data_IF_047286564973
#
_entry.id   IF_047286564973
#
_cell.length_a   1.000
_cell.length_b   1.000
_cell.length_c   1.000
_cell.angle_alpha   90.00
_cell.angle_beta   90.00
_cell.angle_gamma   90.00
#
_symmetry.space_group_name_H-M   'P 1'
#
loop_
_entity.id
_entity.type
_entity.pdbx_description
1 polymer ?
#
# COMPACT_ATOMS: atom_id res chain seq x y z
N UNK A 1 27.62 24.01 30.12
CA UNK A 1 26.46 23.62 29.93
C UNK A 1 26.59 22.57 31.29
N UNK A 2 26.55 22.97 32.56
CA UNK A 2 26.14 21.97 33.93
C UNK A 2 25.77 20.39 33.30
N UNK A 3 25.91 19.42 34.04
CA UNK A 3 25.19 17.69 33.51
C UNK A 3 23.62 18.02 33.69
N UNK A 4 23.26 19.09 34.17
CA UNK A 4 21.68 19.15 35.02
C UNK A 4 21.49 19.91 33.99
N UNK A 5 21.63 20.73 33.23
CA UNK A 5 20.99 21.39 31.84
C UNK A 5 21.11 20.58 30.46
N UNK A 6 22.33 19.41 30.30
CA UNK A 6 22.13 18.84 29.48
C UNK A 6 21.00 17.04 29.84
N UNK A 7 20.59 16.83 31.02
CA UNK A 7 19.32 15.74 31.26
C UNK A 7 18.26 16.01 30.75
N UNK A 8 18.15 18.18 30.94
CA UNK A 8 16.83 18.30 30.83
C UNK A 8 16.54 19.01 29.78
N UNK A 9 17.68 19.33 29.33
CA UNK A 9 17.41 19.13 27.47
C UNK A 9 16.96 17.88 26.77
N UNK A 10 17.47 16.99 27.42
CA UNK A 10 17.81 15.36 26.92
C UNK A 10 16.30 15.18 26.80
N UNK A 11 15.53 14.99 28.15
CA UNK A 11 14.28 15.02 29.06
C UNK A 11 13.35 15.54 28.04
N UNK A 12 13.64 16.71 27.66
CA UNK A 12 12.29 17.73 27.12
C UNK A 12 12.10 17.35 25.24
N UNK A 13 13.74 16.77 25.14
CA UNK A 13 13.71 16.24 23.09
C UNK A 13 12.79 14.57 23.55
N UNK A 14 13.40 13.95 24.46
CA UNK A 14 12.28 12.40 24.11
C UNK A 14 10.77 13.14 24.73
N UNK A 15 10.17 13.96 25.79
CA UNK A 15 8.95 14.10 25.46
C UNK A 15 8.61 14.59 24.24
N UNK A 16 9.02 15.92 23.59
CA UNK A 16 8.73 16.38 22.23
C UNK A 16 8.49 15.15 21.32
N UNK A 17 9.38 14.07 21.26
CA UNK A 17 9.05 12.84 20.52
C UNK A 17 8.01 12.02 20.38
N UNK A 18 8.13 11.83 22.02
CA UNK A 18 6.73 11.21 22.35
C UNK A 18 5.83 11.42 21.75
N UNK A 19 5.01 13.04 22.21
CA UNK A 19 4.20 13.89 21.99
C UNK A 19 3.95 13.81 20.61
N UNK A 20 4.84 13.62 19.67
CA UNK A 20 4.64 13.57 17.96
C UNK A 20 3.81 12.64 17.68
N UNK A 21 5.00 11.22 18.37
CA UNK A 21 4.92 9.78 17.99
C UNK A 21 3.25 9.27 18.19
N UNK A 22 2.35 10.40 19.48
CA UNK A 22 1.44 10.38 19.61
C UNK A 22 0.55 10.62 19.21
N UNK A 23 0.76 11.67 18.81
CA UNK A 23 -0.17 12.26 17.53
C UNK A 23 -0.45 11.85 16.04
N UNK A 24 1.11 11.40 15.75
CA UNK A 24 0.97 10.68 14.24
C UNK A 24 0.82 9.50 14.58
N UNK A 25 0.78 8.43 15.07
CA UNK A 25 0.08 7.58 15.57
C UNK A 25 -1.41 7.72 15.72
N UNK A 26 -2.22 8.01 15.82
CA UNK A 26 -3.56 8.90 16.18
C UNK A 26 -4.51 9.13 14.94
N UNK A 27 -3.29 10.06 13.87
CA UNK A 27 -3.89 10.88 12.81
C UNK A 27 -3.49 10.75 11.82
N UNK A 28 -4.22 10.68 10.39
CA UNK A 28 -4.05 10.72 9.20
C UNK A 28 -4.19 11.87 7.99
N UNK A 29 -3.26 11.65 6.89
CA UNK A 29 -3.49 13.45 6.06
C UNK A 29 -4.20 12.58 4.44
N UNK A 30 -4.56 13.55 3.98
CA UNK A 30 -5.03 13.40 2.58
C UNK A 30 -4.15 13.72 1.79
N UNK A 31 -4.04 12.30 1.11
CA UNK A 31 -2.68 12.90 -0.10
C UNK A 31 -3.87 12.30 -1.46
N UNK A 32 -3.31 13.62 -2.32
CA UNK A 32 -4.21 13.75 -3.74
C UNK A 32 -3.33 13.24 -4.83
N UNK A 33 -3.38 12.42 -6.00
CA UNK A 33 -2.52 12.76 -7.55
C UNK A 33 -3.46 12.55 -8.32
N UNK A 34 -2.98 13.05 -9.00
CA UNK A 34 -3.79 13.18 -10.36
C UNK A 34 -3.05 12.18 -11.48
N UNK A 35 -3.27 11.58 -12.19
CA UNK A 35 -2.42 10.54 -13.24
C UNK A 35 -3.45 10.52 -14.81
N UNK A 36 -2.74 10.72 -15.75
CA UNK A 36 -3.17 11.63 -17.23
C UNK A 36 -2.69 10.32 -17.96
N UNK A 37 -3.72 10.11 -19.48
CA UNK A 37 -3.39 8.93 -20.03
C UNK A 37 -4.19 9.00 -21.00
N UNK A 38 -3.66 9.09 -22.25
CA UNK A 38 -4.47 8.93 -23.84
C UNK A 38 -5.10 7.46 -23.66
N UNK A 39 -4.99 6.56 -22.87
CA UNK A 39 -5.48 5.47 -22.95
C UNK A 39 -7.13 5.44 -22.09
N UNK A 40 -6.95 6.31 -21.18
CA UNK A 40 -8.14 6.28 -20.24
C UNK A 40 -9.23 6.66 -21.27
N UNK A 41 -10.48 6.45 -21.17
CA UNK A 41 -11.61 6.78 -22.04
C UNK A 41 -12.40 7.88 -21.01
N UNK A 42 -12.32 7.44 -19.53
CA UNK A 42 -13.42 7.71 -18.20
C UNK A 42 -12.51 8.71 -17.27
N UNK A 43 -13.05 9.58 -16.82
CA UNK A 43 -12.55 10.33 -15.32
C UNK A 43 -13.14 9.04 -14.65
N UNK A 44 -11.59 9.41 -13.11
CA UNK A 44 -12.35 8.63 -11.78
C UNK A 44 -11.50 8.72 -10.76
N UNK A 45 -12.28 8.26 -9.55
CA UNK A 45 -11.70 8.57 -7.91
C UNK A 45 -11.51 7.66 -7.56
N UNK A 46 -10.08 7.09 -7.25
CA UNK A 46 -10.05 5.75 -6.99
C UNK A 46 -9.14 5.86 -5.56
N UNK A 47 -10.04 5.41 -4.38
CA UNK A 47 -8.72 5.73 -3.02
C UNK A 47 -8.06 4.00 -2.99
N UNK A 48 -6.66 4.58 -2.68
CA UNK A 48 -5.38 3.46 -2.26
C UNK A 48 -5.17 3.22 -0.80
N UNK A 49 -5.87 1.86 -0.75
CA UNK A 49 -5.63 1.85 0.95
C UNK A 49 -4.07 0.70 1.55
N UNK A 50 -3.69 0.71 2.34
CA UNK A 50 -3.13 -0.04 3.08
C UNK A 50 -2.99 0.29 4.70
N UNK A 51 -2.89 -0.72 5.08
CA UNK A 51 -3.16 -1.22 6.63
C UNK A 51 -4.49 -0.09 7.20
N UNK A 52 -5.18 -0.57 8.40
CA UNK A 52 -6.94 -0.54 8.55
C UNK A 52 -6.97 0.79 9.73
N UNK A 53 -8.26 1.85 9.44
CA UNK A 53 -8.58 2.39 11.13
C UNK A 53 -9.89 2.66 10.54
N UNK A 54 -10.45 2.42 11.38
CA UNK A 54 -11.87 2.45 11.43
C UNK A 54 -11.94 4.41 11.44
N UNK A 55 -11.87 5.52 11.80
CA UNK A 55 -11.65 6.76 11.47
C UNK A 55 -11.80 6.89 10.12
N UNK A 56 -11.37 6.21 9.06
CA UNK A 56 -11.03 6.08 7.98
C UNK A 56 -12.10 5.85 7.16
N UNK A 57 -12.89 5.08 7.03
CA UNK A 57 -14.41 4.87 6.39
C UNK A 57 -15.18 6.51 6.35
N UNK A 58 -15.74 6.90 7.15
CA UNK A 58 -15.91 8.62 6.85
C UNK A 58 -15.23 9.35 6.13
N UNK A 59 -14.20 9.17 6.33
CA UNK A 59 -13.26 10.48 4.83
C UNK A 59 -13.13 9.11 3.64
N UNK A 60 -13.24 8.21 3.73
CA UNK A 60 -13.89 7.67 2.27
C UNK A 60 -14.75 7.96 1.37
N UNK A 61 -16.26 7.49 2.45
CA UNK A 61 -17.10 8.41 2.23
C UNK A 61 -17.32 9.85 1.35
N UNK A 62 -16.81 10.83 2.36
CA UNK A 62 -16.37 12.05 1.65
C UNK A 62 -15.72 12.04 0.14
N UNK A 63 -15.09 11.03 0.01
CA UNK A 63 -14.25 11.39 -1.73
C UNK A 63 -14.96 10.69 -2.57
N UNK A 64 -16.17 10.04 -2.15
CA UNK A 64 -16.99 9.47 -3.07
C UNK A 64 -16.31 8.56 -4.12
N UNK A 65 -15.44 7.78 -4.21
CA UNK A 65 -14.72 6.92 -4.56
C UNK A 65 -15.74 6.28 -5.58
N UNK A 66 -15.10 5.92 -7.24
CA UNK A 66 -15.41 5.38 -8.19
C UNK A 66 -15.12 3.62 -7.57
N UNK A 67 -13.90 3.63 -7.12
CA UNK A 67 -13.25 2.42 -6.54
C UNK A 67 -12.03 2.26 -5.25
N UNK A 68 -12.19 1.39 -4.93
CA UNK A 68 -10.98 1.20 -3.96
C UNK A 68 -10.11 0.21 -4.63
N UNK A 69 -8.79 0.50 -3.49
CA UNK A 69 -7.82 -0.40 -4.28
C UNK A 69 -7.15 -0.41 -2.91
N UNK A 70 -6.36 -2.25 -2.61
CA UNK A 70 -6.32 -2.19 -1.47
C UNK A 70 -4.85 -3.03 -1.84
N UNK A 71 -3.42 -2.45 -1.29
CA UNK A 71 -2.04 -2.97 -1.64
C UNK A 71 -2.03 -3.87 -0.94
N UNK A 72 -2.06 -4.64 -0.09
CA UNK A 72 -2.22 -5.57 1.03
C UNK A 72 -1.76 -5.06 2.43
N UNK A 73 -1.28 -6.02 3.17
CA UNK A 73 -1.05 -5.63 4.68
C UNK A 73 -2.13 -5.29 5.62
N UNK A 74 -3.41 -5.67 5.20
CA UNK A 74 -4.66 -5.12 5.76
C UNK A 74 -4.77 -5.78 6.97
N UNK A 75 -4.20 -6.96 7.37
CA UNK A 75 -3.50 -7.35 8.55
C UNK A 75 -2.44 -7.87 8.91
N UNK A 76 -1.79 -8.10 10.02
CA UNK A 76 -0.49 -8.72 10.37
C UNK A 76 -0.34 -10.24 10.51
N UNK A 77 0.58 -10.96 10.12
CA UNK A 77 0.59 -12.43 10.19
C UNK A 77 0.90 -12.75 11.68
N UNK A 78 0.54 -12.32 13.05
CA UNK A 78 0.73 -12.68 13.94
C UNK A 78 -0.18 -13.42 14.25
N UNK A 79 0.37 -14.45 15.17
CA UNK A 79 -0.60 -15.39 15.88
C UNK A 79 -1.39 -14.89 16.91
N UNK A 80 -1.31 -13.85 17.30
CA UNK A 80 -2.46 -13.17 18.12
C UNK A 80 -3.85 -12.34 17.68
N UNK A 81 -3.56 -11.75 16.40
CA UNK A 81 -4.42 -11.00 15.74
C UNK A 81 -5.90 -11.53 15.46
N UNK A 82 -7.10 -11.34 15.38
CA UNK A 82 -8.21 -11.32 14.95
C UNK A 82 -8.78 -10.77 13.82
N UNK A 83 -8.26 -11.38 12.56
CA UNK A 83 -8.75 -11.11 11.45
C UNK A 83 -10.04 -10.63 10.80
N UNK A 84 -11.16 -10.86 11.84
CA UNK A 84 -12.42 -10.57 11.95
C UNK A 84 -13.11 -9.35 11.63
N UNK A 85 -12.38 -8.59 12.41
CA UNK A 85 -12.72 -7.01 12.45
C UNK A 85 -12.24 -6.83 11.24
N UNK A 86 -11.35 -6.76 10.40
CA UNK A 86 -10.89 -6.66 9.16
C UNK A 86 -11.47 -7.02 7.93
N UNK A 87 -11.77 -8.25 8.34
CA UNK A 87 -12.63 -8.65 6.98
C UNK A 87 -14.38 -8.39 7.22
N UNK A 88 -14.45 -7.30 8.40
CA UNK A 88 -15.93 -6.62 8.88
C UNK A 88 -15.76 -5.36 7.83
N UNK A 89 -14.56 -4.69 8.39
CA UNK A 89 -14.67 -3.34 7.42
C UNK A 89 -14.34 -3.45 6.11
N UNK A 90 -13.09 -4.67 5.27
CA UNK A 90 -13.20 -4.90 3.78
C UNK A 90 -14.82 -5.00 3.24
N UNK A 91 -15.60 -5.80 4.02
CA UNK A 91 -17.07 -5.91 3.85
C UNK A 91 -18.19 -4.85 3.83
N UNK A 92 -17.73 -4.18 4.87
CA UNK A 92 -18.47 -2.79 4.86
C UNK A 92 -18.20 -1.56 3.56
N UNK A 93 -16.66 -1.85 3.23
CA UNK A 93 -16.33 -0.95 1.78
C UNK A 93 -17.16 -1.51 0.66
N UNK A 94 -17.07 -2.86 0.64
CA UNK A 94 -17.81 -3.87 -0.41
C UNK A 94 -18.79 -3.30 -0.98
N UNK A 95 -19.74 -3.10 -0.28
CA UNK A 95 -21.14 -3.35 -0.08
C UNK A 95 -21.46 -1.55 -0.28
N UNK A 96 -20.41 -0.84 -0.92
CA UNK A 96 -20.83 0.43 -1.29
C UNK A 96 -20.04 0.92 -2.30
N UNK A 97 -18.76 0.38 -2.48
CA UNK A 97 -17.85 0.69 -3.74
C UNK A 97 -17.25 -0.69 -4.20
N UNK A 98 -16.75 -0.74 -5.52
CA UNK A 98 -15.96 -1.71 -5.74
C UNK A 98 -14.70 -1.72 -5.40
N UNK A 99 -14.45 -3.51 -4.83
CA UNK A 99 -13.13 -3.31 -4.44
C UNK A 99 -11.87 -4.18 -5.12
N UNK A 100 -11.04 -3.81 -5.29
CA UNK A 100 -9.93 -4.74 -5.64
C UNK A 100 -8.70 -4.69 -4.67
N UNK A 101 -8.61 -5.86 -4.14
CA UNK A 101 -7.73 -6.28 -3.49
C UNK A 101 -6.52 -6.66 -3.99
N UNK A 102 -4.95 -6.74 -3.88
CA UNK A 102 -4.03 -7.11 -3.70
C UNK A 102 -3.52 -7.77 -2.73
N UNK A 103 -3.00 -9.41 -2.56
CA UNK A 103 -1.82 -9.43 -1.03
C UNK A 103 -0.83 -8.76 -0.75
N UNK A 104 -0.50 -8.60 0.99
CA UNK A 104 1.09 -8.39 0.82
C UNK A 104 1.62 -9.35 1.73
N UNK A 105 2.81 -9.28 2.04
CA UNK A 105 3.54 -9.87 2.34
C UNK A 105 2.90 -10.95 4.09
N UNK A 106 1.96 -9.84 4.60
CA UNK A 106 1.37 -10.51 5.86
C UNK A 106 0.23 -11.60 4.99
N UNK A 107 -0.49 -11.62 4.17
CA UNK A 107 -1.47 -12.33 3.53
C UNK A 107 -0.76 -13.08 2.86
N UNK A 108 -0.04 -13.00 2.37
CA UNK A 108 0.89 -14.29 1.59
C UNK A 108 1.33 -15.28 2.55
N UNK A 109 2.29 -14.91 3.67
CA UNK A 109 2.47 -15.58 5.09
C UNK A 109 1.34 -16.49 5.59
N UNK A 110 0.49 -15.86 5.56
CA UNK A 110 -0.70 -16.50 6.50
C UNK A 110 -1.15 -18.23 5.41
N UNK A 111 -1.30 -17.83 3.96
CA UNK A 111 -1.69 -18.38 3.49
C UNK A 111 -0.63 -19.50 2.98
N UNK A 112 0.67 -19.23 2.72
CA UNK A 112 1.47 -20.34 2.48
C UNK A 112 1.51 -21.56 3.49
N UNK A 113 1.61 -21.08 5.06
CA UNK A 113 2.01 -21.75 6.41
C UNK A 113 0.93 -21.76 6.90
N UNK A 114 -0.38 -22.66 6.45
CA UNK A 114 -1.59 -22.96 7.03
C UNK A 114 -1.39 -23.86 8.23
N UNK A 115 0.29 -24.36 8.64
CA UNK A 115 0.40 -25.54 9.55
C UNK A 115 0.61 -24.28 10.85
N UNK A 116 1.24 -23.28 10.46
CA UNK A 116 1.56 -22.13 11.75
C UNK A 116 0.08 -21.45 11.56
N UNK A 117 -0.70 -20.96 10.93
CA UNK A 117 -2.10 -20.07 11.09
C UNK A 117 -3.20 -20.23 10.88
N UNK A 118 -3.38 -22.14 10.85
CA UNK A 118 -4.64 -22.28 10.45
C UNK A 118 -5.48 -22.14 8.76
N UNK A 119 -6.60 -21.69 8.98
CA UNK A 119 -7.63 -22.00 7.76
C UNK A 119 -7.72 -19.84 7.67
N UNK A 120 -6.91 -19.03 8.46
CA UNK A 120 -7.14 -17.85 8.70
C UNK A 120 -6.89 -17.23 7.53
N UNK A 121 -5.98 -17.58 6.51
CA UNK A 121 -6.18 -16.76 4.59
C UNK A 121 -7.57 -16.80 4.30
N UNK A 122 -7.52 -18.79 4.41
CA UNK A 122 -8.75 -18.94 3.51
C UNK A 122 -10.42 -18.31 3.73
N UNK A 123 -10.48 -18.37 5.61
CA UNK A 123 -11.97 -17.60 5.82
C UNK A 123 -11.77 -16.17 5.23
N UNK A 124 -10.73 -15.56 5.53
CA UNK A 124 -10.47 -13.92 5.73
C UNK A 124 -11.05 -14.02 4.02
N UNK A 125 -10.05 -15.06 2.95
CA UNK A 125 -10.63 -14.41 1.31
C UNK A 125 -11.92 -14.66 1.48
N UNK A 126 -12.21 -15.63 1.64
CA UNK A 126 -13.53 -16.22 1.15
C UNK A 126 -14.88 -15.45 1.65
N UNK A 127 -14.90 -14.76 3.16
CA UNK A 127 -15.76 -13.63 3.24
C UNK A 127 -15.81 -12.88 2.74
N UNK A 128 -14.45 -11.86 2.46
CA UNK A 128 -14.52 -10.77 1.30
C UNK A 128 -14.47 -10.67 0.22
N UNK A 129 -14.58 -12.30 -0.33
CA UNK A 129 -15.03 -12.58 -2.06
C UNK A 129 -16.15 -12.46 -2.29
N UNK A 130 -17.10 -13.69 -1.26
CA UNK A 130 -18.37 -13.48 -0.49
C UNK A 130 -19.21 -12.30 -0.82
N UNK A 131 -18.20 -11.09 -0.06
CA UNK A 131 -19.45 -9.43 -0.05
C UNK A 131 -18.67 -9.04 -1.63
N UNK A 132 -18.48 -9.35 -2.29
CA UNK A 132 -18.10 -9.14 -3.71
C UNK A 132 -16.55 -8.56 -3.74
N UNK A 133 -15.78 -8.04 -3.27
CA UNK A 133 -14.29 -7.87 -3.13
C UNK A 133 -13.57 -8.66 -4.47
N UNK A 134 -13.09 -8.35 -5.39
CA UNK A 134 -12.01 -8.87 -6.16
C UNK A 134 -10.58 -9.00 -5.58
N UNK A 135 -10.61 -10.35 -5.45
CA UNK A 135 -8.95 -10.49 -4.79
C UNK A 135 -8.49 -11.08 -5.74
N UNK A 136 -7.00 -9.83 -6.22
CA UNK A 136 -6.40 -10.35 -7.41
C UNK A 136 -5.35 -10.75 -6.83
N UNK A 137 -5.04 -12.07 -7.20
CA UNK A 137 -3.43 -12.94 -6.32
C UNK A 137 -2.86 -13.51 -8.05
N UNK A 138 -2.33 -12.51 -8.36
CA UNK A 138 -1.35 -13.09 -9.72
C UNK A 138 -2.52 -13.25 -10.66
N UNK A 139 -3.71 -11.76 -10.74
CA UNK A 139 -4.53 -11.95 -11.24
C UNK A 139 -5.13 -10.67 -11.95
N UNK A 140 -6.51 -10.63 -13.10
CA UNK A 140 -6.52 -9.32 -13.64
C UNK A 140 -8.27 -9.27 -13.43
N UNK A 141 -8.79 -7.77 -13.36
CA UNK A 141 -10.05 -7.35 -13.81
C UNK A 141 -9.98 -6.32 -14.46
N UNK A 142 -10.77 -6.51 -15.77
CA UNK A 142 -10.77 -5.69 -16.93
C UNK A 142 -12.27 -4.74 -16.62
N UNK A 143 -11.91 -3.60 -16.39
CA UNK A 143 -12.83 -1.99 -16.72
C UNK A 143 -12.90 -1.30 -17.72
N UNK A 144 -14.49 -2.00 -18.47
CA UNK A 144 -14.47 -1.28 -19.60
C UNK A 144 -14.72 0.16 -20.17
N UNK A 145 -15.53 0.79 -19.23
CA UNK A 145 -15.77 2.02 -18.76
C UNK A 145 -14.42 3.09 -18.96
N UNK A 146 -13.64 2.25 -18.50
CA UNK A 146 -12.38 3.07 -18.54
C UNK A 146 -11.47 2.98 -19.68
N UNK A 147 -11.17 1.74 -20.17
CA UNK A 147 -10.44 0.79 -20.94
C UNK A 147 -8.95 0.72 -19.76
N UNK A 148 -9.25 -0.01 -18.75
CA UNK A 148 -8.18 -0.29 -18.25
C UNK A 148 -8.13 -1.67 -17.73
N UNK A 149 -7.03 -2.54 -17.02
CA UNK A 149 -7.20 -3.09 -16.74
C UNK A 149 -6.34 -3.48 -15.30
N UNK A 150 -6.53 -3.73 -14.12
CA UNK A 150 -6.73 -4.08 -12.44
C UNK A 150 -6.00 -5.37 -12.79
N UNK A 151 -4.06 -5.34 -12.07
CA UNK A 151 -3.68 -6.13 -11.77
C UNK A 151 -3.35 -6.36 -10.85
N UNK A 152 -3.45 -7.76 -10.18
CA UNK A 152 -2.92 -7.74 -8.48
C UNK A 152 -1.51 -9.07 -8.70
N UNK A 153 -0.33 -8.30 -8.76
CA UNK A 153 0.94 -9.33 -8.06
C UNK A 153 1.05 -9.43 -6.98
N UNK A 154 0.76 -10.84 -6.48
CA UNK A 154 1.62 -11.64 -5.00
C UNK A 154 3.02 -11.38 -5.36
N UNK A 155 3.99 -10.79 -4.54
CA UNK A 155 5.32 -10.42 -5.29
C UNK A 155 5.81 -11.98 -4.03
N UNK A 156 7.08 -13.10 -4.94
CA UNK A 156 6.90 -13.80 -4.08
C UNK A 156 8.24 -13.74 -3.25
N UNK A 157 8.01 -14.50 -1.94
CA UNK A 157 8.56 -14.10 -0.43
C UNK A 157 10.10 -13.68 -0.76
N UNK A 158 10.74 -14.71 -1.45
CA UNK A 158 12.39 -14.77 -1.69
C UNK A 158 12.27 -12.51 -2.12
N UNK A 159 11.52 -12.09 -2.21
CA UNK A 159 11.68 -11.06 -2.96
C UNK A 159 11.56 -10.09 -1.52
N UNK A 160 10.97 -10.45 0.00
CA UNK A 160 11.22 -9.82 0.61
C UNK A 160 12.05 -10.00 2.14
N UNK A 161 13.23 -10.89 1.66
CA UNK A 161 14.52 -11.16 2.25
C UNK A 161 15.28 -9.52 2.70
N UNK A 162 15.88 -9.55 3.74
CA UNK A 162 16.75 -9.08 4.64
C UNK A 162 17.69 -9.86 4.59
N UNK A 163 18.98 -8.65 4.54
CA UNK A 163 18.67 -7.30 4.30
C UNK A 163 19.51 -7.21 2.59
N UNK A 164 19.60 -8.13 2.07
CA UNK A 164 19.61 -8.13 0.50
C UNK A 164 18.53 -7.93 -0.07
N UNK A 165 18.54 -7.35 -1.19
CA UNK A 165 17.58 -7.51 -2.41
C UNK A 165 18.07 -7.96 -3.32
N UNK A 166 17.03 -9.36 -3.57
CA UNK A 166 17.01 -9.87 -4.45
C UNK A 166 17.05 -9.78 -5.75
N UNK A 167 17.47 -10.08 -6.91
CA UNK A 167 17.26 -9.30 -8.05
C UNK A 167 15.85 -9.92 -8.88
N UNK A 168 14.91 -9.68 -9.20
CA UNK A 168 13.57 -10.08 -10.30
C UNK A 168 14.19 -10.04 -11.76
N UNK A 169 13.65 -10.72 -12.23
CA UNK A 169 13.94 -11.44 -13.94
C UNK A 169 13.79 -10.57 -14.28
N UNK A 170 13.97 -10.45 -15.75
CA UNK A 170 12.59 -9.75 -16.44
C UNK A 170 11.69 -10.43 -16.81
N UNK A 171 11.58 -11.63 -17.11
CA UNK A 171 10.37 -12.74 -17.30
C UNK A 171 9.62 -12.60 -16.28
N UNK A 172 9.73 -12.61 -15.02
CA UNK A 172 9.10 -12.71 -13.69
C UNK A 172 7.43 -12.46 -13.90
N UNK A 173 7.55 -10.39 -14.79
CA UNK A 173 5.99 -10.42 -14.55
C UNK A 173 5.47 -10.95 -15.48
N UNK A 174 5.68 -11.38 -16.54
CA UNK A 174 5.25 -12.02 -17.77
C UNK A 174 4.89 -13.88 -17.28
N UNK A 175 5.77 -14.45 -16.28
CA UNK A 175 5.52 -15.60 -15.70
C UNK A 175 4.22 -15.33 -15.06
N UNK A 176 4.17 -14.65 -13.73
CA UNK A 176 3.06 -14.15 -12.81
C UNK A 176 1.39 -13.70 -13.61
N UNK A 177 1.44 -12.73 -14.48
CA UNK A 177 0.50 -11.82 -15.27
C UNK A 177 0.00 -11.93 -16.61
N UNK A 178 1.03 -12.52 -17.14
CA UNK A 178 0.95 -13.04 -18.90
C UNK A 178 1.80 -10.67 -19.32
N UNK A 179 1.59 -11.01 -20.37
CA UNK A 179 1.93 -9.70 -21.05
C UNK A 179 0.96 -8.66 -20.92
N UNK A 180 0.87 -7.38 -20.54
CA UNK A 180 0.03 -6.34 -20.72
C UNK A 180 -0.07 -5.72 -21.93
N UNK A 181 -1.78 -5.47 -21.60
CA UNK A 181 -1.97 -5.12 -22.72
C UNK A 181 -1.60 -3.76 -22.87
N UNK A 182 -1.14 -3.06 -23.86
CA UNK A 182 -0.46 -1.91 -24.90
C UNK A 182 -1.72 -1.01 -24.56
N UNK A 183 -2.92 -1.70 -25.10
CA UNK A 183 -3.94 -1.04 -25.44
C UNK A 183 -4.94 -0.42 -24.37
N UNK A 184 -4.69 -1.04 -23.17
CA UNK A 184 -5.15 -0.49 -22.09
C UNK A 184 -4.45 0.41 -21.09
N UNK A 185 -5.19 0.73 -20.17
CA UNK A 185 -4.06 1.55 -19.12
C UNK A 185 -4.17 0.28 -17.74
N UNK A 186 -2.73 0.12 -17.97
CA UNK A 186 -2.70 -0.71 -17.08
C UNK A 186 -2.11 -0.33 -15.49
N UNK A 187 -3.37 -0.52 -14.72
CA UNK A 187 -3.10 -0.42 -12.95
C UNK A 187 -2.46 -1.67 -12.29
N UNK A 188 -1.30 -1.33 -11.85
CA UNK A 188 -0.92 -2.83 -11.33
C UNK A 188 -0.87 -2.75 -9.34
N UNK A 189 -1.55 -3.46 -8.95
CA UNK A 189 -1.37 -3.46 -7.53
C UNK A 189 -0.17 -4.51 -7.11
N UNK A 190 0.45 -3.83 -6.22
CA UNK A 190 1.76 -4.51 -6.26
C UNK A 190 2.23 -4.32 -4.79
N UNK A 191 2.41 -4.99 -3.49
CA UNK A 191 2.85 -4.52 -2.07
C UNK A 191 3.80 -3.65 -1.94
N UNK A 192 5.19 -4.64 -2.95
CA UNK A 192 6.70 -4.39 -2.44
C UNK A 192 6.86 -3.38 -3.32
N UNK A 193 6.99 -1.96 -3.22
CA UNK A 193 7.59 -0.84 -4.04
C UNK A 193 8.99 -0.92 -4.30
N UNK A 194 9.94 -1.98 -4.10
CA UNK A 194 11.20 -2.07 -4.18
C UNK A 194 11.38 -2.66 -5.63
N UNK A 195 10.38 -3.15 -6.59
CA UNK A 195 10.89 -3.58 -7.65
C UNK A 195 10.12 -2.60 -8.93
N UNK A 196 9.71 -1.54 -8.52
CA UNK A 196 8.93 -0.59 -9.87
C UNK A 196 9.35 -0.66 -11.09
N UNK A 197 11.00 -0.84 -10.58
CA UNK A 197 11.75 -0.92 -12.17
C UNK A 197 11.55 -2.06 -13.05
N UNK A 198 11.03 -3.04 -13.00
CA UNK A 198 10.76 -3.78 -13.23
C UNK A 198 8.90 -4.11 -13.87
N UNK A 199 8.03 -3.05 -12.88
CA UNK A 199 6.75 -3.08 -13.11
C UNK A 199 6.43 -1.84 -14.16
N UNK A 200 7.17 -0.90 -14.49
CA UNK A 200 7.55 -0.09 -15.22
C UNK A 200 7.87 -0.82 -16.57
N UNK A 201 9.11 -1.45 -16.75
CA UNK A 201 9.36 -2.62 -17.37
C UNK A 201 8.41 -3.26 -18.12
N UNK A 202 7.63 -4.49 -17.48
CA UNK A 202 6.81 -4.81 -17.88
C UNK A 202 5.65 -4.19 -18.57
N UNK A 203 5.08 -2.97 -18.47
CA UNK A 203 3.76 -2.45 -18.76
C UNK A 203 3.29 -1.62 -17.64
N UNK A 204 3.56 -1.92 -16.43
CA UNK A 204 2.63 -0.62 -15.97
C UNK A 204 2.27 0.32 -16.10
N UNK A 205 1.05 1.08 -15.99
CA UNK A 205 0.89 2.49 -16.28
C UNK A 205 0.92 3.34 -15.20
N UNK A 206 0.31 2.70 -14.15
CA UNK A 206 0.31 3.10 -12.91
C UNK A 206 0.54 1.65 -11.75
N UNK A 207 1.26 2.04 -11.15
CA UNK A 207 1.73 1.11 -9.74
C UNK A 207 1.13 1.80 -8.43
N UNK A 208 0.34 0.75 -7.71
CA UNK A 208 0.00 1.05 -6.67
C UNK A 208 0.43 0.04 -5.41
N UNK A 209 1.21 0.64 -4.56
CA UNK A 209 2.16 0.02 -3.33
C UNK A 209 1.87 0.41 -2.04
N UNK A 210 2.30 -0.49 -0.84
CA UNK A 210 2.36 -0.06 0.20
C UNK A 210 3.51 -0.55 1.26
N UNK A 211 3.51 -1.10 2.17
CA UNK A 211 4.60 -1.92 2.84
C UNK A 211 5.60 -1.25 3.38
N UNK A 212 5.93 -0.46 3.22
CA UNK A 212 7.37 0.76 3.50
C UNK A 212 6.89 1.78 4.64
N UNK A 213 5.64 1.56 4.67
CA UNK A 213 4.46 2.74 5.88
C UNK A 213 5.78 3.93 6.19
N UNK A 214 5.98 4.88 5.24
CA UNK A 214 6.62 6.01 5.13
C UNK A 214 8.35 5.91 6.16
N UNK A 215 8.73 4.83 6.80
CA UNK A 215 9.66 4.33 7.52
C UNK A 215 9.14 4.61 9.08
N UNK A 216 9.97 5.03 9.87
CA UNK A 216 9.62 4.88 11.46
C UNK A 216 9.32 6.38 11.97
N UNK A 217 10.56 7.34 11.07
CA UNK A 217 10.52 8.61 10.93
C UNK A 217 11.19 9.36 9.68
N UNK A 218 10.28 10.40 9.69
CA UNK A 218 10.40 10.87 8.72
C UNK A 218 11.26 12.74 9.04
N UNK A 219 12.07 12.90 8.18
CA UNK A 219 12.97 13.97 8.30
C UNK A 219 12.21 15.14 7.04
N UNK A 220 12.37 16.30 6.88
CA UNK A 220 11.75 17.73 5.92
C UNK A 220 13.21 17.07 4.71
N UNK A 221 12.78 17.32 3.89
CA UNK A 221 13.73 17.16 2.88
C UNK A 221 14.20 16.03 2.61
N UNK A 222 14.55 15.28 3.59
CA UNK A 222 15.60 13.88 3.47
C UNK A 222 14.44 12.96 3.46
N UNK A 223 13.23 12.78 3.38
CA UNK A 223 11.95 11.56 3.45
C UNK A 223 12.26 10.84 5.17
N UNK A 224 12.21 9.73 4.42
CA UNK A 224 11.95 8.12 5.44
C UNK A 224 13.47 7.90 6.02
N UNK A 225 13.63 8.14 7.19
CA UNK A 225 15.02 7.60 7.90
C UNK A 225 15.51 6.34 8.00
N UNK A 226 14.59 5.26 8.13
CA UNK A 226 14.83 3.98 8.36
C UNK A 226 13.36 3.33 8.13
N UNK A 227 13.75 2.34 6.98
CA UNK A 227 12.55 1.52 6.42
C UNK A 227 11.99 0.36 7.53
N UNK A 228 10.98 -0.59 7.19
CA UNK A 228 10.89 -1.90 8.25
C UNK A 228 12.03 -2.56 8.36
N UNK A 229 12.95 -2.73 7.00
CA UNK A 229 13.73 -3.78 6.43
C UNK A 229 15.12 -2.71 7.07
N UNK A 230 14.69 -2.33 8.06
CA UNK A 230 16.22 -1.40 8.44
C UNK A 230 17.59 -0.73 7.53
N UNK A 231 16.82 -0.21 6.47
CA UNK A 231 17.79 0.44 5.55
C UNK A 231 17.36 2.12 5.32
N UNK A 232 18.87 2.52 5.78
CA UNK A 232 18.91 4.00 6.12
C UNK A 232 18.37 4.17 4.63
N UNK A 233 17.39 5.47 5.18
CA UNK A 233 16.91 6.54 3.90
C UNK A 233 16.38 5.46 2.44
N UNK A 234 15.59 4.88 2.78
CA UNK A 234 15.25 3.78 1.55
C UNK A 234 14.55 4.89 0.16
N UNK A 235 15.35 4.41 -1.08
CA UNK A 235 14.88 5.27 -2.42
C UNK A 235 13.79 5.17 -2.51
N UNK A 236 12.39 4.39 -2.03
CA UNK A 236 10.76 4.71 -2.12
C UNK A 236 10.69 4.80 -0.45
N UNK A 237 9.97 5.60 -0.07
CA UNK A 237 9.36 5.59 1.15
C UNK A 237 8.27 6.32 1.29
N UNK A 238 7.80 6.54 0.20
CA UNK A 238 6.34 7.22 -0.01
C UNK A 238 5.94 8.45 -0.77
N UNK A 239 4.92 8.30 -1.16
CA UNK A 239 4.72 9.82 -2.48
C UNK A 239 4.64 9.29 -3.92
N UNK A 240 4.88 9.69 -4.86
CA UNK A 240 4.93 9.85 -6.77
C UNK A 240 6.11 9.33 -6.80
N UNK A 241 6.45 8.18 -7.44
CA UNK A 241 7.48 8.27 -8.18
C UNK A 241 7.56 7.69 -10.01
N UNK A 242 8.14 8.33 -10.88
CA UNK A 242 8.00 8.01 -12.05
C UNK A 242 9.75 7.52 -12.56
N UNK A 243 9.05 6.46 -13.66
CA UNK A 243 10.29 6.13 -14.57
C UNK A 243 9.65 5.94 -15.84
N UNK A 244 10.34 5.99 -16.71
CA UNK A 244 10.35 5.80 -17.87
C UNK A 244 8.75 5.94 -18.31
N UNK A 245 8.43 7.02 -18.55
CA UNK A 245 6.80 7.93 -18.32
C UNK A 245 5.97 6.94 -17.63
N UNK A 246 5.86 6.27 -16.60
CA UNK A 246 5.31 4.80 -15.84
C UNK A 246 5.28 5.74 -14.45
N UNK A 247 4.13 5.51 -13.83
CA UNK A 247 4.66 6.26 -12.24
C UNK A 247 3.97 5.00 -11.48
N UNK A 248 4.18 5.32 -10.24
CA UNK A 248 4.11 4.14 -8.66
C UNK A 248 3.42 5.37 -7.50
N UNK A 249 2.52 5.19 -6.89
CA UNK A 249 1.83 5.68 -5.82
C UNK A 249 2.54 4.92 -4.47
N UNK A 250 3.01 5.52 -3.90
CA UNK A 250 3.30 4.39 -2.83
C UNK A 250 2.62 5.36 -1.33
N UNK A 251 1.79 4.80 -0.72
CA UNK A 251 1.34 4.43 0.52
C UNK A 251 1.85 4.25 1.42
N UNK A 252 1.89 5.25 2.30
CA UNK A 252 2.87 5.28 4.08
C UNK A 252 1.89 4.29 4.69
N UNK A 253 0.60 4.12 4.33
CA UNK A 253 -0.10 2.97 5.13
C UNK A 253 -0.69 3.94 6.07
N UNK A 254 -1.84 3.51 6.71
CA UNK A 254 -2.61 3.93 7.95
C UNK A 254 -2.66 3.33 9.16
N UNK A 255 -1.47 2.08 9.45
CA UNK A 255 -1.71 1.07 10.41
C UNK A 255 0.04 1.74 10.80
N UNK A 256 0.28 0.51 12.11
CA UNK A 256 1.91 1.39 12.33
C UNK A 256 2.48 -0.16 11.94
N UNK A 257 3.56 -0.33 11.34
CA UNK A 257 4.40 -1.48 11.78
C UNK A 257 4.65 -2.37 13.05
N UNK A 258 4.92 -3.60 12.71
CA UNK A 258 5.61 -4.03 14.14
C UNK A 258 6.07 -3.32 15.52
N UNK A 259 6.65 -2.23 14.99
CA UNK A 259 6.75 -0.99 15.95
C UNK A 259 5.89 -0.08 15.89
N UNK A 260 4.84 0.51 16.70
CA UNK A 260 3.93 0.82 16.74
C UNK A 260 5.41 2.71 16.94
N UNK A 261 5.42 3.04 15.88
CA UNK A 261 6.37 4.30 16.06
C UNK A 261 5.78 4.66 14.50
N UNK A 262 5.67 6.24 14.93
CA UNK A 262 5.65 6.93 13.46
C UNK A 262 5.50 8.75 14.20
N UNK A 263 7.16 9.15 13.73
CA UNK A 263 7.59 10.25 14.18
C UNK A 263 7.25 11.44 12.73
N UNK A 264 6.91 12.45 13.27
CA UNK A 264 6.65 13.41 11.73
C UNK A 264 6.30 12.60 10.57
N UNK A 265 5.48 11.45 10.55
CA UNK A 265 4.93 10.31 9.46
C UNK A 265 3.41 10.00 10.20
N UNK A 266 2.77 10.75 9.62
CA UNK A 266 1.14 10.35 9.94
C UNK A 266 0.83 9.45 9.05
N UNK A 267 -0.44 8.54 9.44
CA UNK A 267 -0.76 8.13 8.07
C UNK A 267 -1.49 8.69 6.84
N UNK A 268 -1.55 8.07 6.22
CA UNK A 268 -2.31 8.78 5.06
C UNK A 268 -3.56 8.11 4.09
N UNK A 269 -4.76 8.82 4.05
CA UNK A 269 -5.60 8.27 2.58
C UNK A 269 -4.74 8.91 1.53
N UNK A 270 -4.86 7.86 0.45
CA UNK A 270 -4.64 8.03 -0.52
C UNK A 270 -5.48 8.76 -1.63
N UNK A 271 -5.60 9.74 -2.49
CA UNK A 271 -6.93 9.68 -3.39
C UNK A 271 -6.12 9.70 -5.01
N UNK A 272 -6.81 9.00 -5.89
CA UNK A 272 -5.53 9.00 -7.16
C UNK A 272 -7.31 9.37 -7.79
N UNK A 273 -6.89 10.37 -8.76
CA UNK A 273 -7.59 10.83 -9.95
C UNK A 273 -7.08 10.57 -11.11
N UNK A 274 -7.97 9.52 -12.02
CA UNK A 274 -7.44 9.22 -13.28
C UNK A 274 -8.45 10.10 -14.36
N UNK A 275 -7.38 10.64 -15.21
CA UNK A 275 -8.13 11.09 -16.28
C UNK A 275 -7.91 11.15 -17.78
N UNK A 276 -8.37 11.35 -18.35
CA UNK A 276 -8.31 10.70 -20.15
C UNK A 276 -7.22 12.30 -20.23
N UNK A 277 -6.17 12.29 -20.85
CA UNK A 277 -5.11 12.74 -21.64
C UNK A 277 -5.75 13.72 -23.08
N UNK A 278 -6.67 15.01 -22.58
CA UNK A 278 -7.57 15.30 -23.94
C UNK A 278 -5.86 15.39 -25.01
N UNK A 279 -6.23 15.39 -26.24
CA UNK A 279 -5.44 15.37 -27.11
C UNK A 279 -5.34 17.17 -27.53
#
# INVERSE_FOLDING_TARGET
MTVNCLIIIICVLVLFFVIVMIIDCNRFVRREYCCESGKLKKEGTFVLLSDQNERLFRAIEQEKPDAILIAGDMYTSSAREDNQEIAAFVQRLAERYPVYYGNGNHEQKTRLFPEIFGDRYAVFADRICQAGVRLLVNDKWYLPDYNMEIYGLEVGREYYHKPTKMPMSEAYMEEMLGKADESRYNLLIAHNPEYFDNYAAWGADLTVSGHIHGGLMRLPVLGGVISPRLCLFPHYDGGRFTKAGREMILSRGLGTHTLPIRIFNPGELVVIHLKPKNR
#
